data_IF_525126671447
#
_entry.id   IF_525126671447
#
_cell.length_a   1.000
_cell.length_b   1.000
_cell.length_c   1.000
_cell.angle_alpha   90.00
_cell.angle_beta   90.00
_cell.angle_gamma   90.00
#
_symmetry.space_group_name_H-M   'P 1'
#
loop_
_entity.id
_entity.type
_entity.pdbx_description
1 polymer ?
#
# COMPACT_ATOMS: atom_id res chain seq x y z
N UNK A 1 -1.51 10.39 -8.12
CA UNK A 1 -2.24 9.91 -7.21
C UNK A 1 -1.38 9.36 -6.48
N UNK A 2 -1.15 9.21 -5.38
CA UNK A 2 -0.78 8.02 -4.24
C UNK A 2 -1.57 7.32 -3.19
N UNK A 3 -1.57 6.44 -3.28
CA UNK A 3 -2.55 5.61 -2.32
C UNK A 3 -1.68 4.40 -1.43
N UNK A 4 -1.68 4.66 -0.04
CA UNK A 4 -0.95 3.59 0.92
C UNK A 4 -2.04 2.80 1.27
N UNK A 5 -2.10 1.36 1.11
CA UNK A 5 -2.82 0.29 1.36
C UNK A 5 -2.20 -0.03 2.62
N UNK A 6 -2.98 0.11 4.05
CA UNK A 6 -2.18 -0.74 5.52
C UNK A 6 -3.64 -1.63 5.86
N UNK A 7 -3.28 -1.82 7.27
CA UNK A 7 -3.81 -2.47 7.96
C UNK A 7 -3.71 -1.96 9.92
N UNK A 8 -4.79 -1.85 9.75
CA UNK A 8 -4.79 -1.29 11.27
C UNK A 8 -4.27 -3.14 12.43
N UNK A 9 -4.26 -3.72 11.41
CA UNK A 9 -3.67 -4.84 12.63
C UNK A 9 -2.39 -5.71 11.92
N UNK A 10 -1.60 -4.97 11.23
CA UNK A 10 -0.39 -5.07 10.52
C UNK A 10 0.21 -4.36 11.72
N UNK A 11 1.67 -5.38 12.23
CA UNK A 11 2.48 -4.74 12.88
C UNK A 11 3.52 -3.85 12.08
N UNK A 12 4.01 -4.35 11.07
CA UNK A 12 4.82 -3.63 10.04
C UNK A 12 3.77 -2.01 9.43
N UNK A 13 3.08 -1.93 9.71
CA UNK A 13 2.48 -1.12 8.90
C UNK A 13 3.04 0.61 9.40
N UNK A 14 3.00 0.26 11.16
CA UNK A 14 3.37 2.16 11.70
C UNK A 14 4.38 2.75 10.74
N UNK A 15 5.31 1.95 10.50
CA UNK A 15 6.34 2.54 9.71
C UNK A 15 6.10 3.21 8.57
N UNK A 16 5.36 2.73 7.98
CA UNK A 16 4.91 3.57 6.44
C UNK A 16 3.85 4.35 6.57
N UNK A 17 3.15 4.14 7.50
CA UNK A 17 2.20 5.84 7.89
C UNK A 17 2.99 7.11 8.28
N UNK A 18 4.02 6.58 9.11
CA UNK A 18 4.47 7.30 9.95
C UNK A 18 5.83 8.57 8.85
N UNK A 19 5.95 7.02 7.86
CA UNK A 19 7.30 8.03 6.71
C UNK A 19 6.08 9.00 5.89
N UNK A 20 5.17 8.34 5.18
CA UNK A 20 3.92 9.50 4.65
C UNK A 20 3.71 10.55 5.59
N UNK A 21 3.41 10.65 6.63
CA UNK A 21 2.48 11.66 7.35
C UNK A 21 4.12 12.90 7.67
N UNK A 22 5.27 12.38 7.49
CA UNK A 22 6.32 13.07 7.83
C UNK A 22 6.60 13.70 6.12
N UNK A 23 5.92 13.29 5.02
CA UNK A 23 6.30 13.34 3.62
C UNK A 23 5.68 14.79 2.87
N UNK A 24 6.25 15.42 2.33
CA UNK A 24 4.98 16.91 1.37
C UNK A 24 4.45 16.19 0.45
N UNK A 25 4.91 14.70 -0.01
CA UNK A 25 3.33 14.13 -0.71
C UNK A 25 1.93 14.69 -0.72
N UNK A 26 1.24 14.40 -1.78
CA UNK A 26 -0.09 14.44 -1.82
C UNK A 26 -0.72 12.81 -2.03
N UNK A 27 -1.15 11.80 -0.71
CA UNK A 27 -1.24 10.83 -0.79
C UNK A 27 -2.56 10.42 0.54
N UNK A 28 -3.20 9.26 -0.14
CA UNK A 28 -4.59 8.61 0.73
C UNK A 28 -3.95 7.23 1.51
N UNK A 29 -3.96 7.65 2.54
CA UNK A 29 -4.03 5.97 2.86
C UNK A 29 -5.26 5.42 3.21
N UNK A 30 -5.19 4.13 3.18
CA UNK A 30 -6.39 3.11 2.97
C UNK A 30 -6.79 1.76 4.03
N UNK A 31 -6.64 2.13 5.26
CA UNK A 31 -6.87 0.60 6.03
C UNK A 31 -8.08 -0.22 5.14
N UNK A 32 -7.59 -1.46 4.69
CA UNK A 32 -8.35 -2.65 4.64
C UNK A 32 -8.95 -3.25 5.61
N UNK A 33 -8.87 -3.15 6.79
CA UNK A 33 -9.58 -3.62 7.54
C UNK A 33 -10.56 -2.38 8.54
N UNK A 34 -10.47 -1.99 7.78
CA UNK A 34 -11.07 -0.26 8.37
C UNK A 34 -12.94 -0.53 8.11
N UNK A 35 -13.04 -1.46 7.23
CA UNK A 35 -14.34 -1.43 6.36
C UNK A 35 -14.24 -2.15 4.76
N UNK A 36 -15.71 -2.46 4.47
CA UNK A 36 -15.37 -3.76 3.34
C UNK A 36 -15.42 -2.97 1.81
N UNK A 37 -15.79 -1.34 2.03
CA UNK A 37 -15.20 -1.20 0.88
C UNK A 37 -13.66 -0.59 0.49
N UNK A 38 -13.22 -0.15 1.68
CA UNK A 38 -11.76 -0.18 1.89
C UNK A 38 -11.09 -1.65 1.25
N UNK A 39 -11.44 -2.60 1.94
CA UNK A 39 -10.91 -3.77 1.42
C UNK A 39 -11.31 -4.46 -0.12
N UNK A 40 -12.32 -4.17 -0.31
CA UNK A 40 -13.04 -4.72 -1.67
C UNK A 40 -12.12 -3.75 -2.92
N UNK A 41 -11.39 -2.44 -2.46
CA UNK A 41 -10.48 -1.57 -3.40
C UNK A 41 -9.42 -2.07 -2.99
N UNK A 42 -8.55 -2.73 -2.45
CA UNK A 42 -7.72 -3.61 -2.37
C UNK A 42 -7.04 -4.84 -3.00
N UNK A 43 -8.53 -5.21 -3.07
CA UNK A 43 -8.80 -6.49 -3.77
C UNK A 43 -8.56 -6.32 -5.45
N UNK A 44 -9.42 -5.74 -5.54
CA UNK A 44 -9.25 -5.18 -6.98
C UNK A 44 -8.13 -5.06 -7.91
N UNK A 45 -7.21 -4.53 -7.28
CA UNK A 45 -6.04 -4.54 -7.71
C UNK A 45 -5.08 -5.66 -6.99
N UNK A 46 -5.17 -6.33 -5.70
CA UNK A 46 -4.21 -7.61 -5.21
C UNK A 46 -4.48 -8.81 -6.07
N UNK A 47 -6.27 -8.72 -6.48
CA UNK A 47 -6.39 -9.94 -6.55
C UNK A 47 -5.69 -10.04 -8.46
N UNK A 48 -5.66 -8.81 -9.51
CA UNK A 48 -5.90 -9.07 -10.82
C UNK A 48 -3.99 -8.49 -11.43
N UNK A 49 -3.70 -7.42 -10.56
CA UNK A 49 -2.29 -7.05 -10.77
C UNK A 49 -1.48 -7.82 -10.63
N UNK A 50 -0.27 -8.12 -11.52
CA UNK A 50 0.59 -9.01 -11.53
C UNK A 50 1.85 -8.65 -10.86
N UNK A 51 2.10 -7.73 -9.82
CA UNK A 51 2.98 -7.08 -8.74
C UNK A 51 2.36 -7.86 -7.83
N UNK A 52 1.54 -8.54 -7.57
CA UNK A 52 0.59 -8.95 -5.95
C UNK A 52 1.26 -10.71 -6.31
N UNK A 53 1.80 -11.65 -7.60
CA UNK A 53 1.45 -12.96 -7.89
C UNK A 53 2.19 -13.58 -6.79
N UNK A 54 3.89 -12.93 -6.66
CA UNK A 54 4.47 -13.58 -5.91
C UNK A 54 4.03 -13.74 -4.21
N UNK A 55 3.43 -12.44 -3.96
CA UNK A 55 3.09 -12.33 -2.49
C UNK A 55 1.98 -12.94 -2.39
N UNK A 56 1.27 -13.20 -3.16
CA UNK A 56 -0.24 -14.01 -2.84
C UNK A 56 0.66 -15.80 -3.05
N UNK A 57 0.90 -15.97 -4.01
CA UNK A 57 1.86 -17.45 -3.59
C UNK A 57 2.77 -17.58 -1.98
N UNK A 58 3.31 -16.22 -1.82
CA UNK A 58 3.90 -17.20 -0.60
C UNK A 58 2.98 -16.77 0.56
N UNK A 59 1.82 -16.68 0.73
CA UNK A 59 0.46 -16.47 1.02
C UNK A 59 0.58 -15.24 2.43
N UNK A 60 0.83 -14.43 1.41
CA UNK A 60 1.07 -12.74 2.40
C UNK A 60 0.04 -12.22 1.68
N UNK A 61 -0.67 -11.11 2.77
CA UNK A 61 -1.73 -10.24 2.32
C UNK A 61 -1.16 -8.71 1.14
N UNK A 62 -0.28 -8.12 1.24
CA UNK A 62 0.60 -7.37 0.41
C UNK A 62 -0.05 -5.84 0.79
N UNK A 63 0.27 -6.21 2.37
CA UNK A 63 0.19 -4.35 2.91
C UNK A 63 1.42 -4.58 3.65
N UNK A 64 2.17 -3.78 3.86
CA UNK A 64 2.04 -1.71 3.94
C UNK A 64 2.33 -1.91 2.28
N UNK A 65 1.53 -1.32 1.12
CA UNK A 65 1.73 -1.30 -0.39
C UNK A 65 1.53 0.06 -1.21
N UNK A 66 2.27 0.37 -1.43
CA UNK A 66 2.21 1.74 -1.99
C UNK A 66 1.33 1.56 -3.36
N UNK A 67 0.49 2.31 -4.03
CA UNK A 67 0.27 2.11 -5.46
C UNK A 67 -0.21 4.07 -5.67
N UNK A 68 0.58 3.75 -7.36
CA UNK A 68 0.88 4.87 -7.97
C UNK A 68 -0.40 4.91 -9.51
N UNK A 69 -0.72 6.17 -9.33
CA UNK A 69 -1.42 6.39 -11.04
C UNK A 69 -2.97 5.52 -11.12
N UNK A 70 -3.63 5.07 -9.91
CA UNK A 70 -4.45 4.61 -9.60
C UNK A 70 -4.63 2.77 -10.43
N UNK A 71 -3.34 2.08 -10.08
CA UNK A 71 -2.93 0.92 -10.41
C UNK A 71 -2.13 0.85 -11.67
N UNK A 72 -1.62 1.99 -12.04
CA UNK A 72 -0.48 1.80 -12.84
C UNK A 72 1.26 1.41 -12.26
N UNK A 73 1.36 1.47 -10.73
CA UNK A 73 2.24 0.44 -10.19
C UNK A 73 2.08 0.58 -8.82
N UNK A 74 2.72 -0.62 -8.27
CA UNK A 74 2.71 -0.79 -7.24
C UNK A 74 3.91 -1.27 -6.32
N UNK A 75 4.14 -0.43 -4.89
CA UNK A 75 5.64 -0.49 -4.74
C UNK A 75 5.66 -0.99 -3.23
N UNK A 76 6.04 -2.22 -2.70
CA UNK A 76 6.16 -2.54 -1.05
C UNK A 76 6.72 -1.22 -0.65
N UNK A 77 6.61 -0.99 0.39
CA UNK A 77 7.04 0.03 1.44
C UNK A 77 8.38 -0.76 2.34
N UNK A 78 9.35 -0.03 2.09
CA UNK A 78 10.61 -0.39 2.92
C UNK A 78 10.82 0.73 3.42
N UNK A 79 11.67 0.84 4.78
CA UNK A 79 12.22 2.14 5.55
C UNK A 79 13.11 2.72 4.44
N UNK A 80 14.03 1.97 3.94
CA UNK A 80 15.00 2.90 2.94
C UNK A 80 14.53 3.32 2.14
N UNK A 81 13.30 3.09 1.60
CA UNK A 81 12.70 3.51 0.27
C UNK A 81 12.51 5.32 0.36
N UNK A 82 13.48 5.82 -0.22
CA UNK A 82 13.57 7.51 -0.60
C UNK A 82 11.48 8.05 -1.47
N UNK A 83 11.09 8.31 -0.61
CA UNK A 83 9.60 9.07 -0.69
C UNK A 83 9.71 10.13 -1.95
N UNK A 84 10.82 10.73 -2.27
CA UNK A 84 10.88 11.96 -3.03
C UNK A 84 11.03 11.74 -4.49
N UNK A 85 11.39 10.25 -4.79
CA UNK A 85 11.35 9.48 -6.31
C UNK A 85 9.62 9.22 -6.69
N UNK A 86 8.22 9.22 -5.43
CA UNK A 86 7.63 9.23 -5.73
C UNK A 86 6.09 10.50 -6.21
N UNK A 87 7.12 11.42 -6.47
CA UNK A 87 6.64 13.02 -6.91
C UNK A 87 6.64 12.69 -8.69
#
# INVERSE_FOLDING_TARGET
>A
MITVFISGKCPDCPPAIQAFENSDLDYDIIDITENMSNLKKFLKYRDFHPYFDEIKASGKVGVPTIMIGDGEKFIEFDETLNLNKLK
#
